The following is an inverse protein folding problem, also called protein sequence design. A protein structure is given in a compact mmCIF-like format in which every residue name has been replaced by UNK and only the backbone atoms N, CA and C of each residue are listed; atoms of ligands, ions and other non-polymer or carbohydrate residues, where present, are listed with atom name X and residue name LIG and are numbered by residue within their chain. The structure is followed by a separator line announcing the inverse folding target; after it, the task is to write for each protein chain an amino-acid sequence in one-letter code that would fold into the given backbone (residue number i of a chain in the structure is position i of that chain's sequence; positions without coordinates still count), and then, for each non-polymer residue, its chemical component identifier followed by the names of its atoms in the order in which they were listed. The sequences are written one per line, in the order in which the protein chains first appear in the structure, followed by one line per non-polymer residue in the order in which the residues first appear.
data_IF_657248586775
#
_entry.id   IF_657248586775
#
_cell.length_a   1.000
_cell.length_b   1.000
_cell.length_c   1.000
_cell.angle_alpha   90.00
_cell.angle_beta   90.00
_cell.angle_gamma   90.00
#
_symmetry.space_group_name_H-M   'P 1'
#
loop_
_entity.id
_entity.type
_entity.pdbx_description
1 polymer ?
#
# COMPACT_ATOMS: atom_id res chain seq x y z
N UNK A 1 -3.49 -50.57 29.96
CA UNK A 1 -2.81 -49.32 29.90
C UNK A 1 -2.21 -49.42 28.44
N UNK A 2 -2.99 -48.35 27.30
CA UNK A 2 -2.27 -48.31 26.42
C UNK A 2 -0.75 -46.94 26.41
N UNK A 3 0.17 -47.82 26.01
CA UNK A 3 1.45 -46.27 26.27
C UNK A 3 1.67 -46.28 24.95
N UNK A 4 1.28 -45.06 24.22
CA UNK A 4 1.57 -44.42 23.07
C UNK A 4 3.12 -43.98 22.83
N UNK A 5 3.76 -45.11 21.64
CA UNK A 5 4.90 -44.75 21.74
C UNK A 5 5.10 -43.73 20.19
N UNK A 6 5.16 -42.17 20.94
CA UNK A 6 5.55 -41.00 19.67
C UNK A 6 6.92 -41.26 19.42
N UNK A 7 6.49 -41.25 17.72
CA UNK A 7 8.54 -41.27 17.49
C UNK A 7 9.47 -40.23 17.87
N UNK A 8 10.32 -40.61 17.95
CA UNK A 8 11.04 -39.05 18.30
C UNK A 8 11.19 -37.88 17.13
N UNK A 9 11.31 -38.42 15.85
CA UNK A 9 10.93 -37.73 14.77
C UNK A 9 9.86 -36.75 14.78
N UNK A 10 9.04 -37.02 15.50
CA UNK A 10 7.13 -36.18 15.16
C UNK A 10 7.93 -35.04 16.41
N UNK A 11 8.48 -35.44 17.17
CA UNK A 11 8.54 -34.31 18.37
C UNK A 11 9.79 -33.23 17.50
N UNK A 12 10.44 -33.56 16.77
CA UNK A 12 11.39 -32.66 15.82
C UNK A 12 10.51 -32.15 14.83
N UNK A 13 9.92 -32.50 13.93
CA UNK A 13 8.52 -31.91 13.42
C UNK A 13 7.48 -30.59 14.00
N UNK A 14 7.19 -31.25 15.17
CA UNK A 14 6.71 -30.32 15.93
C UNK A 14 6.85 -29.32 16.10
N UNK A 15 8.35 -29.21 16.92
CA UNK A 15 9.10 -28.31 17.33
C UNK A 15 9.89 -27.12 16.40
N UNK A 16 10.09 -27.96 14.99
CA UNK A 16 10.39 -27.55 14.25
C UNK A 16 9.46 -26.51 13.32
N UNK A 17 8.28 -27.19 13.38
CA UNK A 17 6.80 -26.62 12.71
C UNK A 17 6.39 -25.12 13.73
N UNK A 18 6.58 -24.90 14.87
CA UNK A 18 6.31 -24.28 16.14
C UNK A 18 7.46 -22.96 15.99
N UNK A 19 8.70 -23.36 16.01
CA UNK A 19 9.80 -22.55 15.50
C UNK A 19 9.66 -22.40 13.91
N UNK A 20 9.50 -22.44 12.94
CA UNK A 20 8.99 -21.72 11.62
C UNK A 20 8.03 -21.00 12.00
N UNK A 21 6.69 -20.94 12.54
CA UNK A 21 5.57 -20.00 12.67
C UNK A 21 5.67 -19.52 13.66
N UNK A 22 6.76 -19.40 14.38
CA UNK A 22 7.07 -18.13 15.70
C UNK A 22 8.27 -17.27 15.16
N UNK A 23 8.68 -17.76 14.41
CA UNK A 23 10.15 -16.92 13.51
C UNK A 23 9.42 -16.24 12.34
N UNK A 24 8.96 -16.83 11.38
CA UNK A 24 8.64 -16.61 9.69
C UNK A 24 7.23 -16.59 10.04
N UNK A 25 6.57 -15.22 9.19
CA UNK A 25 5.69 -15.33 8.54
C UNK A 25 4.74 -16.11 7.37
N UNK A 26 5.16 -17.32 8.02
CA UNK A 26 4.88 -18.63 6.70
C UNK A 26 3.66 -18.14 5.62
N UNK A 27 2.51 -17.77 6.38
CA UNK A 27 1.59 -17.39 5.47
C UNK A 27 1.41 -16.41 4.34
N UNK A 28 2.18 -15.06 5.45
CA UNK A 28 2.67 -14.24 4.39
C UNK A 28 3.05 -14.80 3.18
N UNK A 29 4.27 -15.63 3.27
CA UNK A 29 5.26 -16.07 2.00
C UNK A 29 4.68 -17.04 1.55
N UNK A 30 3.85 -17.52 2.13
CA UNK A 30 3.57 -18.99 1.23
C UNK A 30 2.02 -18.32 0.21
N UNK A 31 1.80 -16.76 0.90
CA UNK A 31 0.61 -16.33 0.32
C UNK A 31 1.54 -16.00 -1.19
N UNK A 32 2.26 -14.87 -0.59
CA UNK A 32 3.00 -13.95 -1.76
C UNK A 32 3.51 -14.96 -2.77
N UNK A 33 3.92 -16.16 -2.90
CA UNK A 33 4.24 -17.31 -3.80
C UNK A 33 3.62 -17.40 -4.42
N UNK A 34 1.99 -18.01 -3.87
CA UNK A 34 0.79 -17.91 -4.88
C UNK A 34 0.56 -17.02 -5.93
N UNK A 35 0.15 -15.91 -5.18
CA UNK A 35 0.07 -14.44 -5.54
C UNK A 35 0.96 -14.25 -7.08
N UNK A 36 2.03 -14.32 -6.66
CA UNK A 36 3.06 -14.02 -7.77
C UNK A 36 2.90 -15.07 -8.91
N UNK A 37 2.92 -16.95 -8.22
CA UNK A 37 2.51 -17.81 -9.63
C UNK A 37 1.32 -17.66 -10.13
N UNK A 38 0.63 -17.52 -9.69
CA UNK A 38 -0.93 -17.48 -10.18
C UNK A 38 -0.81 -15.99 -11.52
N UNK A 39 -0.30 -14.71 -10.96
CA UNK A 39 -0.16 -13.84 -11.84
C UNK A 39 1.12 -14.14 -12.91
N UNK A 40 1.81 -14.76 -12.71
CA UNK A 40 3.05 -15.02 -13.93
C UNK A 40 2.01 -16.02 -14.87
N UNK A 41 1.45 -17.44 -14.19
CA UNK A 41 0.89 -18.59 -15.49
C UNK A 41 -0.17 -18.73 -15.46
N UNK A 42 -1.12 -18.12 -14.80
CA UNK A 42 -2.50 -18.41 -14.65
C UNK A 42 -3.36 -16.84 -15.06
N UNK A 43 -2.48 -15.54 -15.30
CA UNK A 43 -3.24 -14.24 -14.84
C UNK A 43 -2.94 -13.78 -16.48
N UNK A 44 -3.64 -13.38 -17.28
CA UNK A 44 -3.54 -12.29 -18.03
C UNK A 44 -2.72 -10.82 -17.91
N UNK A 45 -1.45 -10.63 -18.81
CA UNK A 45 -0.68 -9.37 -18.88
C UNK A 45 -1.83 -8.62 -19.12
N UNK A 46 -1.85 -7.53 -18.05
CA UNK A 46 -2.24 -5.93 -18.28
C UNK A 46 -0.93 -4.87 -18.44
N UNK A 47 -1.52 -3.67 -19.54
CA UNK A 47 -1.11 -2.92 -19.85
C UNK A 47 -1.03 -1.66 -18.03
N UNK A 48 0.29 -1.12 -17.87
CA UNK A 48 0.25 -0.17 -16.72
C UNK A 48 -0.77 0.67 -16.23
N UNK A 49 -1.85 1.19 -17.45
CA UNK A 49 -2.98 1.79 -17.33
C UNK A 49 -3.99 0.88 -17.28
N UNK A 50 -4.39 -0.29 -16.90
CA UNK A 50 -5.24 -0.93 -16.76
C UNK A 50 -5.29 -1.34 -15.10
N UNK A 51 -6.58 -1.08 -14.81
CA UNK A 51 -7.00 -1.62 -13.64
C UNK A 51 -6.84 -3.33 -13.56
N UNK A 52 -6.41 -3.75 -12.22
CA UNK A 52 -5.75 -4.99 -11.88
C UNK A 52 -7.00 -5.64 -10.73
N UNK A 53 -7.08 -6.71 -10.99
CA UNK A 53 -7.98 -7.07 -9.43
C UNK A 53 -7.39 -8.43 -8.98
N UNK A 54 -7.37 -8.39 -7.18
CA UNK A 54 -7.28 -9.37 -6.40
C UNK A 54 -8.44 -9.62 -5.78
N UNK A 55 -8.76 -10.93 -5.71
CA UNK A 55 -9.92 -11.17 -4.61
C UNK A 55 -9.21 -12.12 -3.51
N UNK A 56 -9.72 -11.79 -2.42
CA UNK A 56 -9.36 -12.44 -0.96
C UNK A 56 -10.73 -12.64 -0.41
N UNK A 57 -10.35 -12.78 0.99
CA UNK A 57 -11.28 -13.69 2.06
C UNK A 57 -10.62 -12.77 3.67
N UNK A 58 -11.53 -12.47 4.42
CA UNK A 58 -11.39 -11.81 5.72
C UNK A 58 -11.20 -13.13 6.48
N UNK A 59 -10.30 -13.93 6.47
CA UNK A 59 -9.70 -14.83 7.62
C UNK A 59 -9.43 -14.57 8.96
N UNK A 60 -9.98 -15.72 9.77
CA UNK A 60 -9.54 -15.55 11.24
C UNK A 60 -8.64 -14.72 11.49
N UNK A 61 -7.39 -14.97 10.74
CA UNK A 61 -5.76 -14.20 10.65
C UNK A 61 -5.91 -12.24 10.77
N UNK A 62 -6.89 -12.61 9.96
CA UNK A 62 -7.02 -11.19 9.43
C UNK A 62 -8.06 -10.06 10.41
N UNK A 63 -8.41 -10.91 11.65
CA UNK A 63 -9.51 -10.36 12.65
C UNK A 63 -8.58 -9.73 13.65
N UNK A 64 -9.35 -8.21 14.15
CA UNK A 64 -8.92 -7.60 14.95
C UNK A 64 -9.37 -8.40 17.06
N UNK A 65 -8.99 -8.08 17.78
CA UNK A 65 -9.07 -8.27 19.27
C UNK A 65 -10.77 -8.79 19.54
N UNK A 66 -11.43 -8.06 18.51
CA UNK A 66 -12.70 -7.67 19.12
C UNK A 66 -13.30 -8.55 18.28
N UNK A 67 -13.21 -9.72 17.48
CA UNK A 67 -13.43 -10.18 16.52
C UNK A 67 -14.89 -9.89 15.48
N UNK A 68 -14.71 -8.33 15.25
CA UNK A 68 -15.82 -8.15 14.47
C UNK A 68 -15.62 -7.51 13.67
N UNK A 69 -14.05 -7.24 12.88
CA UNK A 69 -14.12 -6.83 12.08
C UNK A 69 -12.60 -7.24 11.33
N UNK A 70 -12.11 -6.67 10.10
CA UNK A 70 -10.55 -6.57 9.70
C UNK A 70 -9.94 -5.60 10.63
N UNK A 71 -8.64 -6.08 10.48
CA UNK A 71 -7.70 -5.06 11.74
C UNK A 71 -7.22 -3.98 10.67
N UNK A 72 -7.11 -2.94 10.76
CA UNK A 72 -6.47 -1.87 10.14
C UNK A 72 -5.37 -2.43 9.09
N UNK A 73 -4.50 -2.53 9.83
CA UNK A 73 -2.84 -3.05 9.25
C UNK A 73 -3.24 -4.26 8.44
N UNK A 74 -4.56 -4.72 8.72
CA UNK A 74 -4.49 -6.18 7.13
C UNK A 74 -4.74 -5.87 6.26
N UNK A 75 -5.56 -4.52 6.08
CA UNK A 75 -5.36 -3.40 4.76
C UNK A 75 -4.43 -3.52 4.31
N UNK A 76 -2.99 -2.41 4.76
CA UNK A 76 -2.15 -2.40 3.91
C UNK A 76 -0.98 -3.57 3.96
N UNK A 77 -1.04 -4.32 4.45
CA UNK A 77 -0.69 -5.56 4.43
C UNK A 77 -1.27 -6.50 2.91
N UNK A 78 -2.70 -6.69 2.92
CA UNK A 78 -3.02 -6.98 1.72
C UNK A 78 -3.05 -6.26 0.39
N UNK A 79 -2.51 -5.01 -0.04
CA UNK A 79 -2.10 -4.29 -0.64
C UNK A 79 -0.66 -4.74 -1.05
N UNK A 80 0.05 -5.44 -0.62
CA UNK A 80 1.37 -6.15 -0.99
C UNK A 80 0.83 -6.95 -2.19
N UNK A 81 0.33 -8.21 -1.90
CA UNK A 81 -0.33 -9.13 -2.53
C UNK A 81 -1.00 -8.77 -3.79
N UNK A 82 -1.50 -7.19 -3.51
CA UNK A 82 -2.37 -6.83 -5.19
C UNK A 82 -1.29 -5.76 -5.63
N UNK A 83 -0.33 -5.50 -5.28
CA UNK A 83 1.03 -4.81 -6.02
C UNK A 83 1.63 -6.02 -6.70
N UNK A 84 1.92 -7.05 -5.97
CA UNK A 84 2.58 -8.23 -6.64
C UNK A 84 2.18 -8.77 -7.83
N UNK A 85 0.57 -8.68 -7.60
CA UNK A 85 -0.51 -9.01 -9.01
C UNK A 85 0.21 -7.95 -10.14
N UNK A 86 -0.29 -6.43 -9.31
CA UNK A 86 0.23 -5.54 -10.59
C UNK A 86 1.36 -5.90 -11.21
N UNK A 87 2.63 -5.30 -10.58
CA UNK A 87 4.04 -6.09 -11.09
C UNK A 87 4.32 -6.97 -11.72
N UNK A 88 3.78 -7.81 -11.70
CA UNK A 88 3.96 -9.19 -12.47
C UNK A 88 2.95 -9.26 -13.88
N UNK A 89 1.80 -9.01 -13.90
CA UNK A 89 0.81 -9.19 -14.77
C UNK A 89 1.77 -7.77 -15.74
N UNK A 90 1.61 -6.24 -15.21
CA UNK A 90 2.68 -5.68 -16.14
C UNK A 90 3.80 -5.23 -16.40
N UNK A 91 4.85 -6.20 -15.92
CA UNK A 91 6.41 -6.72 -15.94
C UNK A 91 7.01 -5.51 -14.98
N UNK A 92 6.22 -4.93 -14.53
CA UNK A 92 6.94 -3.33 -13.78
C UNK A 92 8.32 -3.95 -12.94
N UNK A 93 8.32 -4.94 -11.99
CA UNK A 93 9.32 -5.04 -11.51
C UNK A 93 10.22 -5.78 -11.61
N UNK A 94 9.71 -6.71 -12.83
CA UNK A 94 11.15 -7.30 -13.70
C UNK A 94 11.63 -6.11 -14.71
N UNK A 95 11.28 -5.28 -15.31
CA UNK A 95 11.93 -4.58 -15.97
C UNK A 95 12.59 -3.20 -14.80
N UNK A 96 12.14 -3.00 -13.81
CA UNK A 96 12.88 -1.82 -12.79
C UNK A 96 14.18 -2.69 -12.40
N UNK A 97 13.93 -4.19 -12.00
CA UNK A 97 15.40 -5.13 -11.88
C UNK A 97 15.92 -5.27 -13.04
N UNK A 98 15.19 -5.77 -14.03
CA UNK A 98 16.26 -6.24 -15.22
C UNK A 98 17.47 -4.72 -15.40
N UNK A 99 17.18 -3.15 -15.47
CA UNK A 99 17.70 -2.21 -15.35
C UNK A 99 18.77 -1.75 -13.97
N UNK A 100 18.75 -2.88 -13.35
CA UNK A 100 19.34 -2.45 -12.12
C UNK A 100 18.57 -1.89 -10.79
N UNK A 101 17.53 -1.51 -11.02
CA UNK A 101 16.76 -0.40 -9.88
C UNK A 101 16.12 -1.37 -9.08
N UNK A 102 15.75 -0.35 -8.22
CA UNK A 102 14.82 -1.16 -6.84
C UNK A 102 13.30 -0.27 -6.76
N UNK A 103 12.43 -1.23 -6.18
CA UNK A 103 11.23 0.05 -6.10
C UNK A 103 10.88 -0.56 -4.10
N UNK A 104 10.41 0.66 -3.78
CA UNK A 104 10.32 1.16 -2.13
C UNK A 104 8.90 1.38 -2.07
N UNK A 105 8.26 1.15 -0.87
CA UNK A 105 6.89 2.11 -0.40
C UNK A 105 7.54 3.22 0.00
N UNK A 106 7.28 4.73 -0.31
CA UNK A 106 7.95 5.66 0.27
C UNK A 106 6.91 6.07 1.06
N UNK A 107 5.53 6.52 1.31
CA UNK A 107 4.45 6.45 1.92
C UNK A 107 2.59 6.00 1.55
N UNK A 108 1.97 5.58 2.47
CA UNK A 108 0.75 4.95 2.51
C UNK A 108 -0.39 6.42 2.87
N UNK A 109 -1.36 6.44 2.65
CA UNK A 109 -2.22 6.99 3.21
C UNK A 109 -3.43 5.94 2.84
N UNK A 110 -4.77 5.69 3.65
CA UNK A 110 -5.73 4.87 3.70
C UNK A 110 -6.83 5.34 3.94
N UNK A 111 -8.28 5.75 3.50
CA UNK A 111 -9.39 6.05 4.31
C UNK A 111 -10.08 4.96 4.25
N UNK A 112 -10.65 4.65 5.65
CA UNK A 112 -11.89 3.81 5.97
C UNK A 112 -12.85 4.09 5.64
N UNK A 113 -13.65 3.24 5.20
CA UNK A 113 -15.34 4.03 4.67
C UNK A 113 -16.03 2.68 6.16
N UNK A 114 -15.71 1.55 5.78
CA UNK A 114 -16.50 0.53 6.50
C UNK A 114 -15.59 -0.66 6.78
N UNK A 115 -15.63 -1.29 7.73
CA UNK A 115 -14.82 -1.93 8.02
C UNK A 115 -15.67 -3.25 7.09
N UNK A 116 -14.77 -4.49 6.90
CA UNK A 116 -15.09 -5.93 6.32
C UNK A 116 -15.39 -6.70 7.19
N UNK A 117 -16.03 -7.62 7.54
CA UNK A 117 -16.86 -8.68 7.89
C UNK A 117 -16.23 -9.43 7.90
N UNK A 118 -15.74 -10.66 8.98
CA UNK A 118 -15.07 -11.66 9.35
C UNK A 118 -15.91 -12.88 8.12
N UNK A 119 -14.78 -13.58 7.40
CA UNK A 119 -15.51 -14.41 6.20
C UNK A 119 -16.20 -13.87 5.00
N UNK A 120 -15.92 -12.72 5.10
CA UNK A 120 -16.36 -11.98 3.86
C UNK A 120 -15.17 -11.84 2.64
N UNK A 121 -15.97 -12.17 1.61
CA UNK A 121 -14.82 -12.19 0.31
C UNK A 121 -14.85 -10.62 -0.01
N UNK A 122 -13.59 -10.00 -0.46
CA UNK A 122 -13.59 -8.99 -1.06
C UNK A 122 -12.82 -8.78 -1.83
N UNK A 123 -12.82 -7.42 -3.10
CA UNK A 123 -11.78 -7.60 -4.44
C UNK A 123 -10.94 -5.99 -3.76
N UNK A 124 -9.82 -6.26 -4.07
CA UNK A 124 -8.88 -5.06 -4.30
C UNK A 124 -8.35 -5.29 -5.73
N UNK A 125 -8.96 -3.58 -6.19
CA UNK A 125 -8.29 -2.98 -7.63
C UNK A 125 -7.54 -2.14 -7.46
N UNK A 126 -6.54 -2.80 -8.49
CA UNK A 126 -4.89 -1.85 -7.91
C UNK A 126 -4.74 -0.93 -9.32
N UNK A 127 -4.59 0.58 -9.75
CA UNK A 127 -4.55 1.07 -10.60
C UNK A 127 -2.79 2.07 -10.32
N UNK A 128 -2.09 2.69 -11.83
CA UNK A 128 -1.05 3.74 -11.54
C UNK A 128 -2.25 4.70 -11.74
N UNK A 129 -2.10 5.61 -11.23
CA UNK A 129 -2.68 7.34 -11.29
C UNK A 129 -1.86 8.04 -11.35
N UNK A 130 -0.76 7.76 -11.30
CA UNK A 130 0.35 8.69 -12.03
C UNK A 130 1.65 8.40 -11.46
N UNK A 131 2.46 9.00 -12.23
CA UNK A 131 4.01 8.87 -12.38
C UNK A 131 4.87 10.02 -12.33
N UNK A 132 5.95 10.52 -12.02
CA UNK A 132 7.23 10.96 -12.06
C UNK A 132 8.32 10.44 -12.38
N UNK A 133 9.50 11.53 -12.47
CA UNK A 133 10.75 10.99 -12.49
C UNK A 133 11.36 9.66 -11.68
N UNK A 134 10.79 9.46 -10.65
CA UNK A 134 11.46 8.82 -9.73
C UNK A 134 10.30 8.28 -8.99
N UNK A 135 8.97 8.06 -8.96
CA UNK A 135 7.98 7.84 -8.39
C UNK A 135 6.70 7.76 -9.02
N UNK A 136 6.32 6.29 -8.78
CA UNK A 136 5.11 5.75 -9.00
C UNK A 136 3.57 5.58 -8.44
N UNK A 137 2.90 6.36 -8.49
CA UNK A 137 1.67 6.41 -7.73
C UNK A 137 0.54 5.67 -7.88
N UNK A 138 0.33 4.88 -6.78
CA UNK A 138 -0.59 3.51 -7.17
C UNK A 138 -2.43 3.78 -5.93
N UNK A 139 -3.18 4.14 -6.96
CA UNK A 139 -4.37 3.20 -5.87
C UNK A 139 -5.11 2.53 -5.71
N UNK A 140 -5.33 2.00 -4.48
CA UNK A 140 -6.14 0.75 -4.48
C UNK A 140 -7.55 1.25 -3.53
N UNK A 141 -8.79 -0.08 -3.83
CA UNK A 141 -9.84 -0.21 -3.51
C UNK A 141 -10.11 -0.81 -2.84
N UNK A 142 -10.51 -1.27 -1.86
CA UNK A 142 -11.36 -2.78 -1.27
C UNK A 142 -12.86 -2.37 -1.25
N UNK A 143 -13.09 -3.26 -2.32
CA UNK A 143 -14.66 -3.40 -2.51
C UNK A 143 -15.27 -4.77 -1.99
N UNK A 144 -16.04 -4.91 -1.57
CA UNK A 144 -16.67 -5.80 -0.60
C UNK A 144 -17.92 -6.63 -1.54
N UNK A 145 -18.44 -7.73 -0.65
CA UNK A 145 -20.30 -8.05 -1.59
C UNK A 145 -20.66 -6.33 -1.28
N UNK A 146 -21.48 -6.76 -2.85
CA UNK A 146 -22.35 -6.08 -3.71
C UNK A 146 -21.96 -4.50 -4.11
N UNK A 147 -20.35 -4.55 -4.08
CA UNK A 147 -19.41 -3.66 -5.06
C UNK A 147 -19.10 -1.96 -4.08
N UNK A 148 -19.60 -2.23 -3.01
CA UNK A 148 -19.39 -1.19 -1.67
C UNK A 148 -17.74 -0.97 -1.74
N UNK A 149 -17.27 0.66 -1.47
CA UNK A 149 -15.80 0.66 -1.71
C UNK A 149 -15.89 0.46 0.15
N UNK A 150 -15.23 -0.16 0.49
CA UNK A 150 -14.74 -0.14 2.02
C UNK A 150 -13.86 0.45 2.69
N UNK A 151 -12.66 0.98 1.58
CA UNK A 151 -11.35 1.33 2.15
C UNK A 151 -11.00 1.76 0.44
N UNK A 152 -10.30 3.14 0.42
CA UNK A 152 -9.25 3.41 -0.69
C UNK A 152 -7.96 3.76 -0.23
N UNK A 153 -7.16 3.08 -0.57
CA UNK A 153 -5.38 3.44 -0.17
C UNK A 153 -4.65 4.62 -1.35
N UNK A 154 -4.21 5.03 -0.99
CA UNK A 154 -3.01 5.83 -2.11
C UNK A 154 -1.56 5.71 -1.27
N UNK A 155 -0.96 5.14 -2.69
CA UNK A 155 0.29 4.68 -2.14
C UNK A 155 1.70 4.92 -3.29
N UNK A 156 2.95 5.70 -2.80
CA UNK A 156 3.83 6.09 -3.19
C UNK A 156 4.94 4.79 -3.35
N UNK A 157 5.09 4.81 -4.67
CA UNK A 157 6.15 3.54 -4.85
C UNK A 157 7.42 4.01 -5.45
N UNK A 158 8.20 4.62 -4.41
CA UNK A 158 9.57 5.23 -4.91
C UNK A 158 10.64 4.08 -6.07
N UNK A 159 11.07 4.85 -6.72
CA UNK A 159 11.92 3.40 -8.04
C UNK A 159 13.61 4.28 -7.42
N UNK A 160 14.83 3.53 -7.17
CA UNK A 160 15.90 3.93 -7.14
C UNK A 160 16.35 3.38 -8.09
N UNK A 161 17.97 4.24 -8.49
CA UNK A 161 18.87 4.26 -9.09
C UNK A 161 18.75 4.38 -10.84
N UNK A 162 17.26 4.21 -10.88
CA UNK A 162 16.46 4.91 -12.44
C UNK A 162 15.73 5.44 -12.00
N UNK A 163 15.17 5.96 -13.62
CA UNK A 163 14.07 6.32 -13.83
C UNK A 163 13.00 5.49 -13.83
N UNK A 164 12.05 6.26 -13.09
CA UNK A 164 10.60 5.52 -13.27
C UNK A 164 9.86 6.03 -14.55
N UNK A 165 10.29 7.00 -15.03
CA UNK A 165 9.19 7.42 -16.00
C UNK A 165 9.72 6.77 -17.37
N UNK A 166 11.15 6.29 -17.45
CA UNK A 166 11.61 5.50 -18.65
C UNK A 166 11.39 4.04 -18.85
N UNK A 167 11.10 4.15 -17.34
CA UNK A 167 10.54 2.57 -17.45
C UNK A 167 9.04 2.24 -17.90
N UNK A 168 8.25 3.21 -17.00
CA UNK A 168 6.64 3.34 -17.40
C UNK A 168 6.52 3.55 -18.84
N UNK A 169 7.19 4.42 -19.78
CA UNK A 169 7.47 4.86 -20.76
C UNK A 169 7.80 3.10 -21.58
N UNK A 170 9.08 2.26 -21.48
CA UNK A 170 9.14 1.54 -22.31
C UNK A 170 7.87 0.77 -22.04
N UNK A 171 7.52 0.28 -21.02
CA UNK A 171 6.45 -0.73 -20.50
C UNK A 171 5.08 -0.40 -21.60
N UNK A 172 4.77 1.01 -21.77
CA UNK A 172 3.57 1.44 -22.69
C UNK A 172 3.74 1.19 -24.15
N UNK A 173 4.90 1.28 -24.96
CA UNK A 173 5.80 0.76 -26.01
C UNK A 173 6.07 -0.57 -25.95
N UNK A 174 5.93 -1.25 -24.93
CA UNK A 174 5.58 -3.11 -24.99
C UNK A 174 4.35 -3.60 -25.22
N UNK A 175 3.54 -3.01 -24.35
CA UNK A 175 2.11 -3.05 -24.31
C UNK A 175 1.26 -3.04 -25.18
N UNK A 176 1.15 -1.67 -25.96
CA UNK A 176 0.50 -1.12 -26.78
C UNK A 176 0.59 -0.60 -28.09
N UNK A 177 1.96 -1.04 -28.76
CA UNK A 177 3.04 -0.06 -29.67
C UNK A 177 2.41 1.33 -29.32
N UNK A 178 2.23 2.27 -28.63
CA UNK A 178 1.71 3.48 -28.55
C UNK A 178 0.09 3.60 -28.53
N UNK A 179 -1.04 2.82 -28.52
CA UNK A 179 -2.16 2.77 -28.85
C UNK A 179 -2.93 3.08 -27.18
N UNK A 180 -2.09 2.86 -25.91
CA UNK A 180 -2.73 2.66 -25.01
C UNK A 180 -3.70 4.28 -25.25
N UNK A 181 -4.38 4.14 -23.51
CA UNK A 181 -5.25 5.44 -23.27
C UNK A 181 -4.07 6.29 -22.96
N UNK A 182 -4.72 7.80 -22.75
CA UNK A 182 -3.66 8.84 -22.76
C UNK A 182 -3.47 8.72 -21.16
N UNK A 183 -2.77 8.70 -20.96
CA UNK A 183 -1.84 8.93 -19.31
C UNK A 183 -2.23 10.14 -19.20
N UNK A 184 -2.45 10.30 -17.68
CA UNK A 184 -2.73 11.41 -17.03
C UNK A 184 -1.42 12.48 -17.07
N UNK A 185 -1.90 13.51 -17.78
CA UNK A 185 -0.53 14.49 -18.30
C UNK A 185 -0.39 15.74 -17.00
N UNK A 186 -1.53 15.29 -15.91
CA UNK A 186 -1.23 16.28 -14.67
C UNK A 186 -1.89 15.67 -13.58
N UNK A 187 -1.25 15.57 -12.35
CA UNK A 187 -1.05 15.28 -11.33
C UNK A 187 -2.69 15.43 -10.70
N UNK A 188 -3.52 14.55 -10.57
CA UNK A 188 -4.73 15.05 -9.97
C UNK A 188 -4.38 16.30 -8.72
N UNK A 189 -5.70 16.92 -8.21
CA UNK A 189 -5.57 17.61 -6.79
C UNK A 189 -5.46 16.82 -6.10
N UNK A 190 -6.41 15.92 -5.69
CA UNK A 190 -6.26 15.36 -4.52
C UNK A 190 -4.71 14.78 -3.86
N UNK A 191 -4.48 14.18 -5.31
CA UNK A 191 -3.08 13.65 -4.73
C UNK A 191 -1.69 14.83 -4.59
N UNK A 192 -1.82 15.75 -5.22
CA UNK A 192 -0.91 16.82 -5.21
C UNK A 192 -0.89 17.53 -4.16
N UNK A 193 -1.86 17.91 -3.50
CA UNK A 193 -2.21 18.15 -2.04
C UNK A 193 -1.50 17.06 -0.78
N UNK A 194 -1.68 15.65 -1.06
CA UNK A 194 -1.31 14.74 -0.26
C UNK A 194 0.33 14.42 -0.98
N UNK A 195 1.04 14.97 -1.61
CA UNK A 195 2.03 15.52 -2.51
C UNK A 195 2.69 15.85 -1.50
N UNK A 196 2.32 17.14 -0.93
CA UNK A 196 2.91 18.22 -0.86
C UNK A 196 2.82 18.40 0.70
N UNK A 197 1.69 17.28 1.40
CA UNK A 197 1.77 17.06 2.40
C UNK A 197 3.01 16.23 2.80
N UNK A 198 3.34 15.07 2.34
CA UNK A 198 4.52 14.64 2.57
C UNK A 198 5.78 15.14 2.50
N UNK A 199 5.61 16.06 1.68
CA UNK A 199 7.51 16.86 1.38
C UNK A 199 7.05 17.75 2.39
N UNK A 200 6.22 18.40 2.77
CA UNK A 200 6.68 19.50 4.15
C UNK A 200 6.57 18.61 5.51
N UNK A 201 5.83 17.02 5.48
CA UNK A 201 6.74 16.19 6.62
C UNK A 201 8.12 16.22 7.15
N UNK A 202 8.34 15.61 5.05
CA UNK A 202 9.98 15.14 5.02
C UNK A 202 10.94 16.20 4.93
N UNK A 203 10.65 17.74 5.10
CA UNK A 203 10.99 18.64 5.40
C UNK A 203 11.69 18.70 6.98
N UNK A 204 10.54 18.88 7.46
CA UNK A 204 10.31 19.05 8.74
C UNK A 204 11.67 17.83 9.53
N UNK A 205 11.67 16.31 9.13
CA UNK A 205 12.63 15.60 9.79
C UNK A 205 13.95 15.82 9.10
N UNK A 206 14.02 16.26 7.96
CA UNK A 206 15.25 16.90 7.41
C UNK A 206 16.24 17.75 8.36
N UNK A 207 15.36 18.88 8.53
CA UNK A 207 15.66 19.80 9.17
C UNK A 207 15.78 19.78 10.70
N UNK A 208 15.33 18.92 11.23
CA UNK A 208 15.47 18.26 12.75
C UNK A 208 17.28 17.57 12.56
N UNK A 209 17.12 17.21 11.60
CA UNK A 209 18.64 16.17 11.42
C UNK A 209 20.09 17.06 11.50
N UNK A 210 20.00 18.84 11.78
CA UNK A 210 20.99 19.69 11.28
C UNK A 210 19.89 20.36 12.82
N UNK A 211 21.13 20.57 13.64
CA UNK A 211 20.54 21.59 14.96
C UNK A 211 20.32 23.00 14.18
N UNK A 212 19.39 23.04 13.77
CA UNK A 212 18.64 24.91 13.38
C UNK A 212 18.55 25.61 15.07
N UNK A 213 19.15 26.46 15.78
CA UNK A 213 18.46 27.36 17.18
C UNK A 213 17.26 27.76 16.73
N UNK A 214 16.26 26.89 17.40
CA UNK A 214 14.95 27.21 17.37
C UNK A 214 14.21 28.55 17.32
N UNK A 215 14.19 29.31 16.67
CA UNK A 215 13.55 30.79 16.22
C UNK A 215 12.66 31.24 17.34
N UNK A 216 12.49 32.02 18.40
CA UNK A 216 11.28 32.50 18.64
C UNK A 216 10.60 32.47 18.71
N UNK A 217 9.31 31.63 18.95
CA UNK A 217 7.85 31.81 18.57
C UNK A 217 7.29 33.45 18.90
N UNK A 218 7.38 35.08 18.33
CA UNK A 218 6.78 35.85 18.64
C UNK A 218 5.28 35.66 19.07
N UNK A 219 4.63 35.66 20.38
CA UNK A 219 3.48 35.68 21.00
C UNK A 219 3.37 36.74 20.62
N UNK A 220 1.85 36.78 19.26
CA UNK A 220 1.38 37.79 19.38
C UNK A 220 0.60 38.88 20.79
N UNK A 221 0.68 40.15 21.07
CA UNK A 221 0.53 40.39 22.07
C UNK A 221 -1.48 40.41 22.32
N UNK A 222 -1.94 40.06 23.76
CA UNK A 222 -2.88 39.46 23.87
C UNK A 222 -4.01 40.58 23.11
N UNK A 223 -5.40 40.31 22.23
CA UNK A 223 -6.05 41.22 21.56
C UNK A 223 -7.05 41.50 22.86
N UNK A 224 -7.01 42.60 22.90
CA UNK A 224 -8.16 43.47 24.18
C UNK A 224 -9.44 42.23 23.96
N UNK A 225 -10.00 41.91 24.83
CA UNK A 225 -11.66 41.62 24.86
C UNK A 225 -12.62 42.68 24.69
N UNK A 226 -13.19 42.15 23.59
CA UNK A 226 -14.04 43.45 23.23
C UNK A 226 -14.79 44.68 24.28
N UNK A 227 -14.65 45.60 23.65
CA UNK A 227 -15.66 46.49 24.11
C UNK A 227 -16.94 46.42 24.55
N UNK A 228 -17.17 46.66 25.49
CA UNK A 228 -19.07 46.20 26.22
C UNK A 228 -19.87 47.65 25.94
N UNK A 229 -20.06 47.01 24.83
CA UNK A 229 -21.69 48.58 24.41
C UNK A 229 -22.65 48.50 25.30
N UNK A 230 -22.29 49.78 26.30
CA UNK A 230 -23.56 50.41 27.17
C UNK A 230 -24.59 50.83 26.57
N UNK A 231 -25.88 50.00 26.50
CA UNK A 231 -26.91 50.28 25.95
C UNK A 231 -27.19 51.71 27.30
N UNK A 232 -27.69 52.65 26.69
CA UNK A 232 -28.48 53.55 27.44
C UNK A 232 -29.67 54.05 26.39
N UNK A 233 -30.83 54.06 27.37
CA UNK A 233 -31.81 54.52 26.66
C UNK A 233 -32.70 53.69 25.87
#
# INVERSE_FOLDING_TARGET
MWSVCVPGWSVILVAGTLLLYGTLDVAYFARMMYTVTKARYFRKKACILDTTEVQSWCLLTDIDTLLYHMNNARYLRELDFARADFYERTGLYSSIKAAGGAVLQAAATIRYRRYVKPFSKFKITSKAVFWDDKTLFMEHEFIGPGGFIHAVAVCRQRVIDISASTIVELLLQLHCGGTCKPHPQKMPPELELWVQSNELSSAKLRSQTIPVPIPAIEVPPPTECGEVITSTE
#
